data_IF_933096481330
#
_entry.id   IF_933096481330
#
_cell.length_a   1.000
_cell.length_b   1.000
_cell.length_c   1.000
_cell.angle_alpha   90.00
_cell.angle_beta   90.00
_cell.angle_gamma   90.00
#
_symmetry.space_group_name_H-M   'P 1'
#
loop_
_entity.id
_entity.type
_entity.pdbx_description
1 polymer ?
#
# COMPACT_ATOMS: atom_id res chain seq x y z
N UNK A 1 -20.01 -9.29 36.07
CA UNK A 1 -20.13 -8.82 33.93
C UNK A 1 -18.88 -8.99 33.14
N UNK A 2 -18.61 -9.45 32.69
CA UNK A 2 -17.84 -9.67 31.58
C UNK A 2 -18.23 -9.51 30.56
N UNK A 3 -17.82 -7.52 30.12
CA UNK A 3 -17.85 -7.15 28.93
C UNK A 3 -17.46 -7.44 27.37
N UNK A 4 -18.68 -7.62 27.01
CA UNK A 4 -18.58 -8.33 25.30
C UNK A 4 -17.42 -7.52 24.73
N UNK A 5 -15.92 -7.39 24.72
CA UNK A 5 -15.86 -6.92 23.50
C UNK A 5 -15.71 -7.35 22.41
N UNK A 6 -16.65 -6.54 21.99
CA UNK A 6 -17.20 -6.85 20.22
C UNK A 6 -15.48 -6.17 19.47
N UNK A 7 -15.04 -6.91 19.40
CA UNK A 7 -13.81 -6.81 18.50
C UNK A 7 -14.55 -7.07 17.63
N UNK A 8 -14.94 -5.64 16.65
CA UNK A 8 -15.53 -5.80 15.46
C UNK A 8 -14.16 -6.95 14.67
N UNK A 9 -14.65 -7.68 13.92
CA UNK A 9 -13.76 -8.99 13.08
C UNK A 9 -13.90 -8.01 11.85
N UNK A 10 -12.75 -7.78 11.32
CA UNK A 10 -12.22 -7.27 10.41
C UNK A 10 -12.29 -8.43 9.43
N UNK A 11 -13.78 -8.09 8.25
CA UNK A 11 -14.22 -9.38 7.20
C UNK A 11 -13.71 -10.71 7.93
N UNK A 12 -14.89 -11.24 8.38
CA UNK A 12 -15.33 -12.55 8.99
C UNK A 12 -14.75 -13.97 7.89
N UNK A 13 -14.84 -13.73 6.98
CA UNK A 13 -14.59 -14.10 5.58
C UNK A 13 -13.34 -14.49 5.03
N UNK A 14 -12.24 -13.83 5.83
CA UNK A 14 -11.18 -13.35 5.14
C UNK A 14 -10.25 -14.70 6.10
N UNK A 15 -9.18 -15.01 5.05
CA UNK A 15 -8.53 -16.11 5.41
C UNK A 15 -7.09 -15.26 5.82
N UNK A 16 -7.02 -13.85 5.95
CA UNK A 16 -5.89 -13.29 7.03
C UNK A 16 -6.28 -12.94 8.21
N UNK A 17 -5.14 -13.02 9.34
CA UNK A 17 -5.63 -12.62 10.55
C UNK A 17 -5.55 -10.73 10.68
N UNK A 18 -6.30 -10.01 11.70
CA UNK A 18 -6.35 -8.98 12.25
C UNK A 18 -5.07 -8.35 12.14
N UNK A 19 -3.76 -9.06 12.52
CA UNK A 19 -2.70 -8.09 12.63
C UNK A 19 -2.17 -8.19 11.28
N UNK A 20 -2.08 -9.30 10.53
CA UNK A 20 -1.83 -9.04 8.76
C UNK A 20 -2.67 -8.01 8.41
N UNK A 21 -3.54 -7.81 8.33
CA UNK A 21 -4.89 -6.57 7.75
C UNK A 21 -3.92 -5.17 8.30
N UNK A 22 -4.29 -5.29 9.58
CA UNK A 22 -3.93 -3.74 10.79
C UNK A 22 -2.21 -3.57 10.68
N UNK A 23 -1.23 -3.91 10.73
CA UNK A 23 -0.57 -3.99 10.91
C UNK A 23 1.01 -3.94 9.38
N UNK A 24 0.54 -5.32 9.02
CA UNK A 24 1.56 -5.58 8.23
C UNK A 24 1.16 -5.13 6.80
N UNK A 25 -0.22 -4.69 6.57
CA UNK A 25 -0.75 -3.87 4.87
C UNK A 25 -0.86 -2.71 5.36
N UNK A 26 -2.20 -2.58 6.12
CA UNK A 26 -2.49 -1.27 6.45
C UNK A 26 -1.70 -0.39 6.98
N UNK A 27 -1.18 -0.61 7.83
CA UNK A 27 -0.13 -0.11 9.11
C UNK A 27 1.36 0.63 8.03
N UNK A 28 1.64 -0.57 7.41
CA UNK A 28 2.64 -0.47 6.61
C UNK A 28 2.59 0.57 5.34
N UNK A 29 1.20 0.56 4.78
CA UNK A 29 1.27 1.73 3.65
C UNK A 29 0.72 3.04 3.97
N UNK A 30 -0.09 3.08 5.23
CA UNK A 30 -0.41 4.30 5.73
C UNK A 30 1.19 5.13 6.09
N UNK A 31 2.12 4.58 6.86
CA UNK A 31 2.95 4.79 7.50
C UNK A 31 4.48 5.61 5.88
N UNK A 32 3.78 4.34 5.13
CA UNK A 32 4.64 5.58 3.31
C UNK A 32 3.64 6.60 3.32
N UNK A 33 2.37 6.47 3.40
CA UNK A 33 1.56 7.66 3.06
C UNK A 33 2.01 8.86 3.81
N UNK A 34 1.94 8.93 5.03
CA UNK A 34 2.53 9.50 6.29
C UNK A 34 3.83 9.80 5.69
N UNK A 35 4.94 9.36 4.73
CA UNK A 35 6.07 9.97 4.41
C UNK A 35 6.33 10.32 3.45
N UNK A 36 5.36 10.09 2.34
CA UNK A 36 4.76 11.36 1.51
C UNK A 36 4.35 12.36 1.89
N UNK A 37 2.94 12.61 2.61
CA UNK A 37 2.63 13.86 2.86
C UNK A 37 4.07 14.47 3.38
N UNK A 38 4.72 14.36 4.70
CA UNK A 38 5.63 14.65 5.06
C UNK A 38 6.81 15.61 4.03
N UNK A 39 6.82 15.21 2.84
CA UNK A 39 8.02 15.30 2.26
C UNK A 39 9.12 14.26 2.69
N UNK A 40 9.31 13.02 3.15
CA UNK A 40 10.33 12.66 3.75
C UNK A 40 10.92 11.19 2.62
N UNK A 41 9.50 11.13 1.82
CA UNK A 41 9.89 9.72 1.18
C UNK A 41 11.50 10.36 0.37
N UNK A 42 11.95 9.77 -0.08
CA UNK A 42 12.96 10.13 -1.35
C UNK A 42 12.19 9.67 -2.60
N UNK A 43 12.92 10.64 -3.74
CA UNK A 43 12.54 10.18 -5.24
C UNK A 43 13.95 9.37 -5.82
N UNK A 44 13.30 8.09 -5.86
CA UNK A 44 14.21 7.03 -6.45
C UNK A 44 15.60 7.00 -5.51
N UNK A 45 16.85 6.28 -6.27
CA UNK A 45 18.13 6.35 -5.95
C UNK A 45 18.75 7.69 -5.43
N UNK A 46 19.68 7.59 -4.32
CA UNK A 46 20.47 8.94 -4.56
C UNK A 46 21.77 8.47 -5.42
N UNK A 47 21.89 9.86 -6.53
CA UNK A 47 22.62 9.99 -7.36
C UNK A 47 23.53 11.10 -7.41
N UNK A 48 24.90 10.89 -7.15
CA UNK A 48 25.67 12.20 -7.64
C UNK A 48 24.75 13.23 -8.49
N UNK A 49 25.14 14.56 -8.56
CA UNK A 49 24.48 15.91 -9.64
C UNK A 49 25.12 15.38 -10.46
N UNK A 50 26.30 14.80 -11.01
CA UNK A 50 27.18 14.87 -12.49
C UNK A 50 26.29 13.34 -13.54
N UNK A 51 25.43 12.79 -12.40
CA UNK A 51 25.00 11.74 -13.12
C UNK A 51 23.43 11.93 -13.94
N UNK A 52 23.20 12.64 -13.28
CA UNK A 52 21.66 13.50 -13.39
C UNK A 52 21.44 13.61 -15.03
N UNK A 53 19.73 12.60 -15.54
CA UNK A 53 19.93 13.13 -17.15
C UNK A 53 18.39 14.16 -16.86
N UNK A 54 18.26 13.84 -17.86
CA UNK A 54 16.39 14.74 -17.88
C UNK A 54 15.84 13.44 -17.77
N UNK A 55 15.64 12.37 -17.63
CA UNK A 55 15.10 11.43 -16.26
C UNK A 55 15.04 11.61 -15.36
N UNK A 56 16.58 11.92 -15.27
CA UNK A 56 16.90 10.89 -13.37
C UNK A 56 16.87 12.86 -12.85
N UNK A 57 16.74 13.87 -13.07
CA UNK A 57 16.41 15.10 -12.74
C UNK A 57 15.44 15.05 -11.51
N UNK A 58 15.87 14.96 -10.07
CA UNK A 58 15.49 15.08 -8.88
C UNK A 58 15.35 13.43 -7.96
N UNK A 59 16.46 12.42 -8.57
CA UNK A 59 16.82 11.62 -7.98
C UNK A 59 17.25 12.05 -6.61
N UNK A 60 17.23 11.29 -5.54
CA UNK A 60 17.82 11.32 -4.24
C UNK A 60 17.19 12.37 -3.43
N UNK A 61 16.53 12.94 -4.27
CA UNK A 61 15.94 14.64 -3.34
C UNK A 61 14.47 14.11 -2.55
N UNK A 62 13.99 14.50 -1.49
CA UNK A 62 12.88 14.08 -0.86
C UNK A 62 11.55 14.43 -1.96
N UNK A 63 10.37 13.67 -2.05
CA UNK A 63 9.03 14.16 -2.93
C UNK A 63 8.75 15.64 -2.27
N UNK A 64 8.05 16.54 -2.76
CA UNK A 64 7.69 17.26 -2.40
C UNK A 64 6.01 17.17 -0.84
N UNK A 65 6.23 17.83 -0.62
CA UNK A 65 4.93 17.85 0.91
C UNK A 65 3.72 17.61 0.42
N UNK A 66 2.87 16.59 0.76
CA UNK A 66 1.77 16.72 0.34
C UNK A 66 0.77 18.16 0.57
N UNK A 67 -0.57 18.16 0.20
CA UNK A 67 -1.45 18.99 1.04
C UNK A 67 -2.30 18.22 1.97
N UNK A 68 -2.67 17.18 1.23
CA UNK A 68 -3.40 16.12 2.39
C UNK A 68 -3.35 14.66 1.61
N UNK A 69 -3.26 14.11 2.37
CA UNK A 69 -3.00 12.54 2.16
C UNK A 69 -4.22 11.80 2.93
N UNK A 70 -5.31 11.13 2.68
CA UNK A 70 -6.39 10.41 3.56
C UNK A 70 -5.74 8.87 4.06
N UNK A 71 -5.92 8.75 5.01
CA UNK A 71 -5.21 7.47 5.78
C UNK A 71 -6.51 6.29 4.61
N UNK A 72 -6.06 5.27 4.73
CA UNK A 72 -6.81 3.69 4.06
C UNK A 72 -6.96 3.36 5.32
N UNK A 73 -8.25 2.65 5.09
CA UNK A 73 -8.96 1.80 5.53
C UNK A 73 -8.96 -0.14 4.90
N UNK A 74 -9.57 -0.94 5.83
CA UNK A 74 -9.47 -2.30 4.59
C UNK A 74 -10.44 -2.34 4.27
N UNK A 75 -10.99 -3.06 2.99
CA UNK A 75 -12.05 -3.12 2.38
C UNK A 75 -12.56 -4.45 2.02
N UNK A 76 -13.05 -5.17 2.50
CA UNK A 76 -13.65 -6.59 2.25
C UNK A 76 -13.59 -7.35 0.69
N UNK A 77 -14.44 -6.47 0.36
CA UNK A 77 -14.76 -6.45 -1.15
C UNK A 77 -13.50 -5.96 -1.73
N UNK A 78 -12.95 -4.93 -2.00
CA UNK A 78 -11.66 -5.01 -2.17
C UNK A 78 -10.56 -6.10 -2.37
N UNK A 79 -10.60 -6.48 -0.59
CA UNK A 79 -9.70 -7.97 -0.80
C UNK A 79 -10.42 -9.32 -1.45
N UNK A 80 -11.44 -9.63 -1.28
CA UNK A 80 -12.05 -10.56 -2.59
C UNK A 80 -11.93 -10.09 -4.18
N UNK A 81 -11.77 -9.32 -4.52
CA UNK A 81 -11.62 -8.64 -5.72
C UNK A 81 -10.04 -9.19 -6.16
N UNK A 82 -9.18 -8.52 -5.08
CA UNK A 82 -7.33 -8.76 -4.96
C UNK A 82 -7.48 -10.28 -5.14
N UNK A 83 -8.22 -11.43 -4.30
CA UNK A 83 -7.75 -12.62 -4.31
C UNK A 83 -8.45 -13.32 -5.88
N UNK A 84 -9.35 -12.67 -6.07
CA UNK A 84 -9.95 -12.71 -7.67
C UNK A 84 -9.61 -12.78 -8.62
N UNK A 85 -9.13 -11.60 -8.51
CA UNK A 85 -7.14 -11.19 -9.10
C UNK A 85 -6.05 -11.86 -9.74
N UNK A 86 -5.34 -12.27 -8.37
CA UNK A 86 -4.81 -13.28 -7.89
C UNK A 86 -4.89 -15.03 -8.89
N UNK A 87 -6.07 -15.32 -9.13
CA UNK A 87 -6.58 -16.46 -9.07
C UNK A 87 -5.89 -17.68 -8.21
N UNK A 88 -6.60 -18.37 -7.71
CA UNK A 88 -6.04 -19.47 -6.87
C UNK A 88 -4.76 -20.30 -7.23
N UNK A 89 -4.37 -20.07 -8.82
CA UNK A 89 -3.43 -20.85 -9.14
C UNK A 89 -2.10 -20.06 -8.73
N UNK A 90 -0.89 -20.53 -7.60
CA UNK A 90 0.56 -19.94 -7.59
C UNK A 90 1.16 -19.59 -8.32
N UNK A 91 1.18 -18.92 -9.41
CA UNK A 91 1.84 -18.66 -10.81
C UNK A 91 3.06 -17.47 -10.39
N UNK A 92 3.60 -17.75 -11.48
CA UNK A 92 4.47 -16.64 -11.44
C UNK A 92 4.34 -15.14 -12.38
N UNK A 93 3.05 -15.53 -13.10
CA UNK A 93 2.42 -14.39 -13.77
C UNK A 93 2.12 -13.40 -12.93
N UNK A 94 2.32 -12.14 -13.42
CA UNK A 94 2.12 -10.40 -12.68
C UNK A 94 0.83 -10.80 -13.03
N UNK A 95 -0.50 -10.32 -11.97
CA UNK A 95 -1.63 -10.32 -12.26
C UNK A 95 -2.13 -8.79 -13.25
N UNK A 96 -3.48 -9.03 -14.29
CA UNK A 96 -3.91 -8.21 -14.61
C UNK A 96 -4.74 -7.29 -13.41
N UNK A 97 -3.85 -5.40 -13.37
CA UNK A 97 -5.04 -4.87 -12.48
C UNK A 97 -6.28 -4.25 -12.94
N UNK A 98 -7.45 -4.87 -12.56
CA UNK A 98 -8.93 -4.77 -13.05
C UNK A 98 -8.71 -3.20 -13.90
N UNK A 99 -10.12 -3.08 -14.66
CA UNK A 99 -10.05 -2.01 -15.62
C UNK A 99 -10.16 -0.76 -14.43
N UNK A 100 -9.84 0.41 -14.79
CA UNK A 100 -10.22 1.62 -13.70
C UNK A 100 -9.36 1.45 -12.28
N UNK A 101 -8.28 0.25 -11.92
CA UNK A 101 -7.75 0.20 -11.27
C UNK A 101 -6.10 0.20 -10.79
N UNK A 102 -5.32 0.69 -10.57
CA UNK A 102 -3.89 0.64 -10.36
C UNK A 102 -3.27 -0.61 -9.83
N UNK A 103 -2.55 -1.17 -10.84
CA UNK A 103 -1.59 -2.66 -10.56
C UNK A 103 -0.72 -2.45 -9.21
N UNK A 104 -0.61 -2.77 -7.67
CA UNK A 104 0.62 -2.28 -7.31
C UNK A 104 0.72 -4.34 -6.63
N UNK A 105 1.83 -4.32 -7.63
CA UNK A 105 2.13 -5.98 -7.22
C UNK A 105 3.53 -5.80 -6.74
N UNK A 106 4.13 -5.75 -4.71
CA UNK A 106 5.33 -6.65 -4.37
C UNK A 106 5.76 -7.51 -4.09
#
# INVERSE_FOLDING_TARGET
MKGKSFFLEICSKSTFDKDIIEENVLGHINDQRYRLLRGLQQNGPWQGRDKWTNKTQGYGKALPKGKTMNELKWSCDLEKEAKTALNPKCTSDQPKAPSGKTGLFY
#
